data_IF_726512640901
#
_entry.id   IF_726512640901
#
_cell.length_a   1.000
_cell.length_b   1.000
_cell.length_c   1.000
_cell.angle_alpha   90.00
_cell.angle_beta   90.00
_cell.angle_gamma   90.00
#
_symmetry.space_group_name_H-M   'P 1'
#
loop_
_entity.id
_entity.type
_entity.pdbx_description
1 polymer ?
#
# COMPACT_ATOMS: atom_id res chain seq x y z
N UNK A 1 79.40 12.75 13.49
CA UNK A 1 78.47 12.75 14.05
C UNK A 1 78.29 14.00 14.15
N UNK A 2 77.24 14.58 13.28
CA UNK A 2 77.14 15.83 13.05
C UNK A 2 75.26 16.15 13.51
N UNK A 3 74.60 17.11 14.16
CA UNK A 3 73.45 17.26 14.48
C UNK A 3 73.14 17.94 13.13
N UNK A 4 71.61 16.76 13.28
CA UNK A 4 70.50 17.40 11.93
C UNK A 4 69.67 18.37 12.53
N UNK A 5 69.89 19.73 11.79
CA UNK A 5 69.24 20.77 12.66
C UNK A 5 67.68 20.52 11.58
N UNK A 6 66.48 20.33 12.45
CA UNK A 6 65.31 20.23 12.20
C UNK A 6 64.65 21.96 11.99
N UNK A 7 64.29 22.00 10.88
CA UNK A 7 63.27 23.60 10.53
C UNK A 7 62.05 22.92 11.28
N UNK A 8 62.40 24.32 12.00
CA UNK A 8 60.92 24.65 12.73
C UNK A 8 59.96 24.87 11.72
N UNK A 9 58.40 24.37 11.39
CA UNK A 9 57.67 24.80 10.76
C UNK A 9 56.73 25.66 10.96
N UNK A 10 56.56 26.58 10.40
CA UNK A 10 56.05 28.46 10.76
C UNK A 10 54.81 27.92 11.06
N UNK A 11 54.68 28.42 12.37
CA UNK A 11 53.48 28.45 13.00
C UNK A 11 51.91 29.09 12.30
N UNK A 12 52.33 29.74 11.22
CA UNK A 12 51.10 29.89 10.21
C UNK A 12 50.35 29.12 9.76
N UNK A 13 50.66 27.93 10.00
CA UNK A 13 49.70 26.52 8.99
C UNK A 13 48.63 26.55 10.13
N UNK A 14 48.50 26.71 11.25
CA UNK A 14 47.65 26.32 11.91
C UNK A 14 46.51 26.74 12.03
N UNK A 15 46.32 28.63 11.84
CA UNK A 15 45.60 29.26 11.81
C UNK A 15 44.37 29.63 10.81
N UNK A 16 44.52 29.06 9.60
CA UNK A 16 43.98 28.76 8.68
C UNK A 16 43.08 28.21 8.67
N UNK A 17 43.08 27.18 9.31
CA UNK A 17 41.34 25.62 9.59
C UNK A 17 40.53 26.51 10.54
N UNK A 18 40.12 27.40 11.28
CA UNK A 18 39.41 27.87 12.00
C UNK A 18 38.23 28.75 11.26
N UNK A 19 38.67 29.01 9.98
CA UNK A 19 37.49 30.19 9.30
C UNK A 19 36.55 29.44 8.48
N UNK A 20 36.46 28.57 7.67
CA UNK A 20 35.74 28.06 7.09
C UNK A 20 34.59 26.84 7.32
N UNK A 21 34.63 26.88 8.69
CA UNK A 21 33.93 25.86 9.27
C UNK A 21 32.75 26.66 9.30
N UNK A 22 32.17 27.91 9.32
CA UNK A 22 30.92 28.63 9.50
C UNK A 22 30.21 28.79 8.59
N UNK A 23 30.80 28.77 7.34
CA UNK A 23 29.84 29.03 6.03
C UNK A 23 29.98 27.80 4.80
N UNK A 24 29.98 26.62 5.76
CA UNK A 24 29.55 25.55 5.47
C UNK A 24 28.10 24.93 5.83
N UNK A 25 27.84 25.87 7.00
CA UNK A 25 26.95 25.12 8.12
C UNK A 25 25.34 25.82 7.83
N UNK A 26 25.25 26.90 7.15
CA UNK A 26 24.51 28.31 6.49
C UNK A 26 24.32 27.27 5.41
N UNK A 27 24.73 26.97 4.50
CA UNK A 27 25.11 26.01 2.78
C UNK A 27 23.52 25.07 3.09
N UNK A 28 24.69 23.73 4.12
CA UNK A 28 23.83 22.71 4.33
C UNK A 28 22.39 22.96 4.88
N UNK A 29 22.07 23.67 5.41
CA UNK A 29 20.47 24.31 5.97
C UNK A 29 19.94 24.64 5.30
N UNK A 30 20.26 25.41 4.39
CA UNK A 30 19.12 26.07 2.51
C UNK A 30 19.23 24.48 2.06
N UNK A 31 20.17 23.74 1.91
CA UNK A 31 20.01 22.38 1.31
C UNK A 31 18.71 21.76 1.81
N UNK A 32 19.13 21.38 2.88
CA UNK A 32 18.02 20.35 3.48
C UNK A 32 16.87 21.17 3.34
N UNK A 33 16.74 22.52 3.80
CA UNK A 33 15.12 23.65 3.61
C UNK A 33 14.42 23.45 2.05
N UNK A 34 15.28 23.30 1.15
CA UNK A 34 14.82 23.16 -0.13
C UNK A 34 14.34 22.02 -0.57
N UNK A 35 15.27 21.05 0.41
CA UNK A 35 14.83 19.57 0.02
C UNK A 35 13.27 19.31 0.73
N UNK A 36 13.27 20.07 1.71
CA UNK A 36 11.97 20.02 2.60
C UNK A 36 10.73 20.21 1.95
N UNK A 37 11.29 21.43 1.18
CA UNK A 37 10.23 22.23 0.73
C UNK A 37 9.42 21.20 -0.73
N UNK A 38 10.91 20.63 -1.27
CA UNK A 38 10.27 20.31 -2.38
C UNK A 38 9.47 19.03 -2.10
N UNK A 39 9.85 18.33 -1.44
CA UNK A 39 9.06 16.82 -1.24
C UNK A 39 8.03 17.38 -0.68
N UNK A 40 7.73 18.54 0.29
CA UNK A 40 6.57 18.92 0.91
C UNK A 40 5.21 19.39 -0.72
N UNK A 41 5.86 19.75 -1.54
CA UNK A 41 5.35 19.96 -3.03
C UNK A 41 4.78 19.12 -3.92
N UNK A 42 5.95 18.34 -3.77
CA UNK A 42 5.49 16.72 -4.56
C UNK A 42 4.42 15.70 -3.99
N UNK A 43 4.53 16.01 -2.60
CA UNK A 43 3.52 15.00 -2.00
C UNK A 43 2.50 15.65 -1.94
N UNK A 44 2.11 16.97 -1.90
CA UNK A 44 0.69 17.72 -1.79
C UNK A 44 0.41 17.86 -3.65
N UNK A 45 0.92 18.01 -4.97
CA UNK A 45 0.43 17.74 -5.78
C UNK A 45 0.08 16.22 -6.47
N UNK A 46 0.96 14.98 -5.88
CA UNK A 46 0.85 13.73 -5.59
C UNK A 46 -0.69 13.46 -4.95
N UNK A 47 -1.18 14.12 -4.13
CA UNK A 47 -2.42 13.90 -3.24
C UNK A 47 -3.61 14.46 -4.11
N UNK A 48 -3.15 15.63 -4.73
CA UNK A 48 -4.11 16.58 -5.57
C UNK A 48 -4.38 15.67 -6.24
N UNK A 49 -3.52 14.93 -7.19
CA UNK A 49 -3.51 14.35 -8.76
C UNK A 49 -4.82 12.60 -7.88
N UNK A 50 -4.05 11.97 -6.70
CA UNK A 50 -4.93 11.23 -6.48
C UNK A 50 -6.13 11.20 -6.19
N UNK A 51 -6.07 12.36 -5.40
CA UNK A 51 -7.99 13.08 -5.21
C UNK A 51 -8.58 13.56 -6.44
N UNK A 52 -8.08 13.59 -7.48
CA UNK A 52 -8.96 14.48 -8.51
C UNK A 52 -8.95 12.81 -9.48
N UNK A 53 -8.25 12.21 -9.73
CA UNK A 53 -8.42 10.53 -10.59
C UNK A 53 -9.23 9.70 -9.62
N UNK A 54 -9.94 10.22 -8.27
CA UNK A 54 -10.75 9.34 -7.40
C UNK A 54 -10.23 8.19 -7.05
N UNK A 55 -8.68 8.28 -6.87
CA UNK A 55 -8.00 6.85 -6.54
C UNK A 55 -7.94 7.16 -4.70
N UNK A 56 -8.32 8.38 -4.08
CA UNK A 56 -8.35 8.29 -2.96
C UNK A 56 -9.32 7.46 -2.20
N UNK A 57 -10.49 7.09 -2.83
CA UNK A 57 -11.90 6.79 -2.91
C UNK A 57 -11.76 5.44 -3.24
N UNK A 58 -11.32 4.85 -4.24
CA UNK A 58 -10.78 3.59 -4.61
C UNK A 58 -10.19 2.73 -3.53
N UNK A 59 -10.76 2.23 -2.26
CA UNK A 59 -10.26 1.28 -1.71
C UNK A 59 -10.65 0.15 -2.02
N UNK A 60 -9.57 -0.79 -2.68
CA UNK A 60 -9.75 -1.99 -3.48
C UNK A 60 -10.70 -2.89 -2.65
N UNK A 61 -11.02 -2.47 -1.40
CA UNK A 61 -12.08 -3.24 -0.71
C UNK A 61 -13.28 -2.73 -0.64
N UNK A 62 -13.52 -1.53 -1.26
CA UNK A 62 -15.15 -1.01 -1.76
C UNK A 62 -15.27 -1.36 -2.88
N UNK A 63 -14.44 -1.13 -3.82
CA UNK A 63 -14.65 -1.48 -5.34
C UNK A 63 -14.63 -2.78 -5.26
N UNK A 64 -13.99 -3.89 -4.91
CA UNK A 64 -14.69 -5.39 -4.97
C UNK A 64 -15.69 -5.72 -4.22
N UNK A 65 -16.34 -4.90 -2.72
CA UNK A 65 -17.76 -4.65 -2.40
C UNK A 65 -18.34 -5.12 -3.09
N UNK A 66 -19.03 -3.53 -4.66
CA UNK A 66 -19.72 -2.76 -4.92
C UNK A 66 -19.72 -3.68 -6.14
N UNK A 67 -18.51 -4.28 -6.64
CA UNK A 67 -18.68 -4.74 -7.82
C UNK A 67 -19.07 -6.46 -7.80
N UNK A 68 -19.09 -6.64 -6.63
CA UNK A 68 -19.89 -7.84 -5.98
C UNK A 68 -21.32 -7.87 -5.99
N UNK A 69 -21.81 -6.61 -5.52
CA UNK A 69 -22.84 -6.30 -5.04
C UNK A 69 -23.86 -5.97 -6.49
N UNK A 70 -23.11 -5.82 -7.57
CA UNK A 70 -23.78 -6.03 -8.95
C UNK A 70 -24.45 -7.18 -9.15
N UNK A 71 -23.86 -8.06 -8.71
CA UNK A 71 -24.43 -10.15 -8.87
C UNK A 71 -25.56 -9.90 -7.05
N UNK A 72 -26.35 -9.67 -7.80
CA UNK A 72 -27.56 -10.08 -6.42
C UNK A 72 -28.27 -11.32 -6.87
N UNK A 73 -27.68 -12.19 -7.18
CA UNK A 73 -28.11 -13.93 -7.08
C UNK A 73 -27.06 -14.19 -6.38
N UNK A 74 -26.03 -13.93 -6.34
CA UNK A 74 -24.90 -14.76 -5.35
C UNK A 74 -25.30 -15.06 -4.08
N UNK A 75 -25.31 -16.29 -4.30
CA UNK A 75 -25.75 -17.45 -3.03
C UNK A 75 -24.52 -17.98 -2.31
N UNK A 76 -23.26 -17.90 -3.02
CA UNK A 76 -22.12 -18.49 -2.35
C UNK A 76 -20.87 -17.38 -1.94
N UNK A 77 -20.12 -17.18 -1.06
CA UNK A 77 -19.11 -16.26 -1.28
C UNK A 77 -18.03 -16.74 -0.75
N UNK A 78 -17.02 -17.00 -1.27
CA UNK A 78 -15.59 -17.51 -1.37
C UNK A 78 -14.77 -15.78 -0.54
N UNK A 79 -13.86 -16.21 0.69
CA UNK A 79 -13.38 -15.47 1.26
C UNK A 79 -12.15 -15.96 1.52
N UNK A 80 -10.57 -14.64 1.49
CA UNK A 80 -9.72 -15.18 1.13
C UNK A 80 -8.12 -14.24 1.26
N UNK A 81 -7.08 -14.44 1.28
CA UNK A 81 -6.31 -14.36 0.71
C UNK A 81 -5.90 -14.11 -0.73
N UNK A 82 -4.55 -14.01 -1.15
CA UNK A 82 -4.20 -14.12 -2.66
C UNK A 82 -4.77 -15.62 -3.27
N UNK A 83 -4.77 -16.89 -1.70
CA UNK A 83 -4.67 -17.61 -2.20
C UNK A 83 -6.16 -18.21 -2.89
N UNK A 84 -6.93 -17.84 -2.28
CA UNK A 84 -8.52 -17.62 -2.74
C UNK A 84 -8.73 -16.48 -4.03
N UNK A 85 -8.13 -15.54 -3.99
CA UNK A 85 -8.29 -14.55 -5.10
C UNK A 85 -7.88 -15.27 -6.68
N UNK A 86 -6.63 -16.07 -6.46
CA UNK A 86 -6.12 -16.45 -7.77
C UNK A 86 -6.40 -17.92 -7.56
N UNK A 87 -6.61 -18.56 -6.75
CA UNK A 87 -7.27 -20.08 -6.81
C UNK A 87 -8.71 -20.86 -7.17
N UNK A 88 -9.05 -19.61 -6.60
CA UNK A 88 -10.81 -20.46 -6.93
C UNK A 88 -11.42 -19.45 -8.33
N UNK A 89 -11.65 -20.21 -9.19
CA UNK A 89 -12.74 -19.42 -10.46
C UNK A 89 -14.02 -20.23 -10.29
N UNK A 90 -14.89 -18.67 -9.75
CA UNK A 90 -16.38 -19.37 -9.60
C UNK A 90 -17.28 -19.84 -10.59
N UNK A 91 -16.71 -19.42 -11.46
CA UNK A 91 -17.77 -19.97 -13.02
C UNK A 91 -17.62 -21.43 -13.65
N UNK A 92 -16.10 -21.97 -13.13
CA UNK A 92 -15.97 -23.09 -12.71
C UNK A 92 -16.63 -23.71 -12.14
N UNK A 93 -16.61 -23.50 -10.12
CA UNK A 93 -16.64 -24.11 -9.49
C UNK A 93 -18.59 -24.10 -9.69
N UNK A 94 -19.31 -23.13 -10.16
CA UNK A 94 -20.90 -22.82 -10.41
C UNK A 94 -21.12 -24.01 -11.54
N UNK A 95 -20.57 -24.21 -12.29
CA UNK A 95 -20.49 -25.40 -13.81
C UNK A 95 -20.10 -26.48 -12.74
N UNK A 96 -19.22 -27.04 -12.11
CA UNK A 96 -19.36 -28.12 -11.51
C UNK A 96 -20.19 -28.81 -10.35
N UNK A 97 -20.95 -27.67 -9.83
CA UNK A 97 -22.17 -27.46 -8.95
C UNK A 97 -23.58 -27.95 -10.01
N UNK A 98 -23.24 -27.05 -10.98
CA UNK A 98 -24.66 -27.18 -11.63
C UNK A 98 -24.82 -28.55 -12.66
N UNK A 99 -23.81 -29.32 -12.73
CA UNK A 99 -23.40 -30.62 -13.14
C UNK A 99 -23.73 -32.14 -12.06
N UNK A 100 -23.73 -31.34 -10.68
CA UNK A 100 -24.35 -32.33 -9.69
C UNK A 100 -25.74 -31.70 -9.34
N UNK A 101 -26.63 -31.08 -10.33
CA UNK A 101 -27.74 -30.78 -9.76
C UNK A 101 -28.01 -29.93 -8.63
N UNK A 102 -26.79 -29.37 -8.25
CA UNK A 102 -26.75 -27.81 -7.27
C UNK A 102 -26.79 -26.17 -8.34
N UNK A 103 -28.12 -25.57 -8.27
CA UNK A 103 -27.83 -24.47 -8.83
C UNK A 103 -26.75 -22.93 -7.50
N UNK A 104 -25.81 -22.48 -7.63
CA UNK A 104 -24.82 -22.23 -7.04
C UNK A 104 -24.86 -21.31 -7.79
N UNK A 105 -24.49 -19.83 -7.62
CA UNK A 105 -24.12 -18.65 -7.67
C UNK A 105 -22.84 -18.09 -6.74
N UNK A 106 -21.56 -18.30 -7.37
CA UNK A 106 -20.54 -18.24 -6.51
C UNK A 106 -20.06 -16.46 -7.03
N UNK A 107 -19.68 -16.16 -5.85
CA UNK A 107 -18.07 -14.62 -6.46
C UNK A 107 -17.34 -14.98 -5.25
N UNK A 108 -16.31 -14.31 -6.39
CA UNK A 108 -14.50 -14.64 -5.54
C UNK A 108 -14.41 -13.19 -4.76
N UNK A 109 -14.27 -13.10 -3.83
CA UNK A 109 -14.19 -11.76 -2.64
C UNK A 109 -12.58 -11.91 -1.88
N UNK A 110 -11.58 -12.82 -2.38
CA UNK A 110 -10.73 -13.16 -2.03
C UNK A 110 -9.57 -11.43 -3.01
N UNK A 111 -9.47 -11.30 -1.53
CA UNK A 111 -8.16 -9.91 -1.91
C UNK A 111 -6.79 -10.42 -1.52
N UNK A 112 -5.79 -10.34 -2.22
CA UNK A 112 -4.31 -10.20 -1.90
C UNK A 112 -3.92 -9.39 -0.84
N UNK A 113 -3.35 -9.73 0.02
CA UNK A 113 -2.23 -9.25 1.20
C UNK A 113 -3.57 -8.66 2.20
N UNK A 114 -4.91 -8.57 2.30
CA UNK A 114 -5.73 -8.42 3.34
C UNK A 114 -5.78 -8.82 4.55
N UNK A 115 -5.38 -8.85 5.76
CA UNK A 115 -5.71 -9.18 6.83
C UNK A 115 -6.99 -9.76 6.89
N UNK A 116 -7.29 -10.97 7.90
CA UNK A 116 -8.54 -11.55 8.44
C UNK A 116 -9.60 -10.02 8.83
N UNK A 117 -9.08 -9.29 9.63
CA UNK A 117 -10.05 -7.93 9.98
C UNK A 117 -10.52 -7.29 8.79
N UNK A 118 -9.84 -7.08 7.38
CA UNK A 118 -10.33 -5.98 6.20
C UNK A 118 -11.25 -7.70 5.29
N UNK A 119 -10.80 -8.76 5.53
CA UNK A 119 -11.83 -9.92 4.83
C UNK A 119 -12.87 -9.54 5.65
N UNK A 120 -13.11 -9.64 6.90
CA UNK A 120 -14.27 -9.48 7.92
C UNK A 120 -15.45 -8.20 7.64
N UNK A 121 -14.48 -7.34 7.43
CA UNK A 121 -15.48 -6.08 6.91
C UNK A 121 -15.38 -5.69 6.18
N UNK A 122 -14.78 -6.57 5.10
CA UNK A 122 -15.30 -6.57 3.32
C UNK A 122 -16.57 -7.05 3.35
N UNK A 123 -16.75 -8.46 3.82
CA UNK A 123 -17.84 -9.21 4.04
C UNK A 123 -18.95 -8.75 4.56
N UNK A 124 -19.00 -8.09 6.26
CA UNK A 124 -20.18 -7.56 6.52
C UNK A 124 -21.01 -6.32 5.58
N UNK A 125 -20.02 -5.50 5.18
CA UNK A 125 -20.11 -4.09 3.99
C UNK A 125 -20.79 -5.16 3.13
N UNK A 126 -20.46 -5.95 2.27
CA UNK A 126 -20.80 -7.17 1.46
C UNK A 126 -22.49 -7.10 1.47
N UNK A 127 -22.58 -8.04 2.82
CA UNK A 127 -23.84 -8.56 3.89
C UNK A 127 -24.79 -7.44 3.96
N UNK A 128 -24.45 -6.31 4.74
CA UNK A 128 -25.27 -5.32 4.70
C UNK A 128 -25.98 -4.86 3.75
N UNK A 129 -25.24 -4.55 2.68
CA UNK A 129 -25.52 -4.01 1.13
C UNK A 129 -26.36 -4.65 0.66
N UNK A 130 -26.30 -6.41 0.49
CA UNK A 130 -26.91 -7.18 -0.21
C UNK A 130 -27.39 -8.66 1.08
N UNK A 131 -28.04 -8.43 2.04
CA UNK A 131 -28.84 -9.04 3.16
C UNK A 131 -29.63 -10.23 2.18
N UNK A 132 -30.06 -10.15 1.23
CA UNK A 132 -30.85 -11.46 0.60
C UNK A 132 -29.60 -12.67 -0.15
N UNK A 133 -30.21 -13.50 -0.22
CA UNK A 133 -29.27 -14.63 -0.88
C UNK A 133 -28.36 -15.34 -1.31
N UNK A 134 -27.32 -14.54 0.12
CA UNK A 134 -25.95 -15.41 0.45
C UNK A 134 -26.22 -16.33 1.62
N UNK A 135 -25.92 -17.85 1.06
CA UNK A 135 -26.57 -18.80 2.21
C UNK A 135 -25.44 -19.90 2.60
N UNK A 136 -24.10 -19.39 1.84
CA UNK A 136 -22.73 -20.00 2.48
C UNK A 136 -21.70 -18.60 2.23
N UNK A 137 -20.85 -19.61 3.01
CA UNK A 137 -19.70 -18.32 3.17
C UNK A 137 -18.42 -19.43 3.42
N UNK A 138 -17.45 -19.26 2.63
CA UNK A 138 -16.61 -20.18 2.31
C UNK A 138 -15.34 -19.40 2.69
N UNK A 139 -14.92 -19.64 4.20
CA UNK A 139 -13.68 -18.51 4.74
C UNK A 139 -12.20 -19.30 4.89
N UNK A 140 -11.30 -18.69 3.70
CA UNK A 140 -10.04 -19.45 3.85
C UNK A 140 -9.60 -19.23 5.55
N UNK A 141 -9.00 -20.07 6.30
CA UNK A 141 -8.93 -20.30 7.66
C UNK A 141 -7.57 -19.65 8.29
N UNK A 142 -6.71 -19.39 7.23
CA UNK A 142 -5.24 -18.79 7.28
C UNK A 142 -4.75 -19.10 8.56
#
# INVERSE_FOLDING_TARGET
MTPLDSPALPAAVVAGRRATASSSLTSGLRLVALAIVGFAVAAWGMREVLRRTGLDDRNPLIVQAQVASAFKSTNLLFLGTSRVEQGINPDEFDRAMAARGHQIHSFNLGLAGASLIEVMILTRNYLEANPCCVRYVVLEPD
#
